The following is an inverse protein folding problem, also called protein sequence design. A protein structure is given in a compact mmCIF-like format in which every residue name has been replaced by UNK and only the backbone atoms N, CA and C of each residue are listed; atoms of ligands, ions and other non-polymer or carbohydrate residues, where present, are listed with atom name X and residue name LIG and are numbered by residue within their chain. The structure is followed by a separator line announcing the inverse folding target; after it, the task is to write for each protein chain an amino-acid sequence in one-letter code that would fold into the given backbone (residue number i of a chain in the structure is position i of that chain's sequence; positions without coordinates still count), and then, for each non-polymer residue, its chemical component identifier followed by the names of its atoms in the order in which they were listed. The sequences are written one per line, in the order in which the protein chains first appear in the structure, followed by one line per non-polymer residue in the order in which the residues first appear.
data_IF_649812781734
#
_entry.id   IF_649812781734
#
_cell.length_a   1.000
_cell.length_b   1.000
_cell.length_c   1.000
_cell.angle_alpha   90.00
_cell.angle_beta   90.00
_cell.angle_gamma   90.00
#
_symmetry.space_group_name_H-M   'P 1'
#
loop_
_entity.id
_entity.type
_entity.pdbx_description
1 polymer ?
#
# COMPACT_ATOMS: atom_id res chain seq x y z
N UNK A 1 12.32 31.56 -23.90
CA UNK A 1 11.35 32.25 -22.42
C UNK A 1 10.60 30.67 -22.11
N UNK A 2 11.32 30.14 -21.36
CA UNK A 2 10.26 29.17 -20.81
C UNK A 2 9.32 29.59 -19.44
N UNK A 3 8.11 29.11 -19.67
CA UNK A 3 7.18 30.08 -18.56
C UNK A 3 7.89 29.79 -17.06
N UNK A 4 7.92 30.71 -16.17
CA UNK A 4 8.27 30.84 -15.23
C UNK A 4 7.29 30.05 -14.08
N UNK A 5 7.44 28.77 -13.91
CA UNK A 5 6.82 27.61 -12.71
C UNK A 5 6.92 28.62 -11.44
N UNK A 6 5.55 28.60 -11.42
CA UNK A 6 5.96 29.28 -9.20
C UNK A 6 5.98 28.22 -8.78
N UNK A 7 7.42 28.14 -8.32
CA UNK A 7 7.38 26.91 -7.28
C UNK A 7 7.30 27.37 -5.46
N UNK A 8 6.07 26.44 -5.39
CA UNK A 8 5.53 26.18 -3.82
C UNK A 8 6.40 25.46 -3.11
N UNK A 9 6.76 26.22 -2.05
CA UNK A 9 7.96 25.75 -0.79
C UNK A 9 7.38 25.60 0.24
N UNK A 10 7.38 24.68 1.28
CA UNK A 10 7.21 24.40 2.51
C UNK A 10 8.00 24.58 3.69
N UNK A 11 7.98 25.42 4.13
CA UNK A 11 9.27 25.28 5.09
C UNK A 11 8.95 24.48 6.51
N UNK A 12 9.97 24.34 7.09
CA UNK A 12 10.44 23.15 8.27
C UNK A 12 11.54 23.66 9.36
N UNK A 13 10.91 24.22 10.44
CA UNK A 13 12.36 24.86 11.28
C UNK A 13 13.16 23.45 11.36
N UNK A 14 14.64 23.58 11.23
CA UNK A 14 15.37 22.88 11.51
C UNK A 14 16.74 23.18 11.69
N UNK A 15 17.85 22.41 12.68
CA UNK A 15 19.02 23.04 12.46
C UNK A 15 20.01 22.98 11.61
N UNK A 16 19.98 21.56 10.72
CA UNK A 16 20.35 21.29 9.68
C UNK A 16 19.59 21.59 8.31
N UNK A 17 20.47 22.48 7.52
CA UNK A 17 19.86 22.45 6.66
C UNK A 17 19.45 21.33 5.05
N UNK A 18 18.70 20.73 5.11
CA UNK A 18 18.12 19.48 4.34
C UNK A 18 17.17 20.43 3.64
N UNK A 19 16.96 20.05 2.03
CA UNK A 19 16.26 20.11 1.51
C UNK A 19 15.75 19.07 0.51
N UNK A 20 14.17 19.32 0.10
CA UNK A 20 13.91 18.64 -0.49
C UNK A 20 12.73 19.21 -1.74
N UNK A 21 13.40 19.27 -3.17
CA UNK A 21 13.01 19.56 -4.67
C UNK A 21 12.62 18.87 -5.18
N UNK A 22 11.45 18.94 -5.75
CA UNK A 22 10.64 17.87 -6.58
C UNK A 22 9.71 18.80 -7.67
N UNK A 23 10.28 18.53 -8.58
CA UNK A 23 9.97 18.58 -10.10
C UNK A 23 9.12 17.60 -10.60
N UNK A 24 7.80 17.91 -11.32
CA UNK A 24 7.12 17.11 -11.92
C UNK A 24 7.17 17.55 -13.28
N UNK A 25 7.08 16.63 -13.90
CA UNK A 25 6.77 16.61 -15.35
C UNK A 25 5.70 15.81 -15.77
N UNK A 26 4.49 15.90 -17.26
CA UNK A 26 3.76 15.10 -17.69
C UNK A 26 4.42 13.19 -17.43
N UNK A 27 5.81 13.01 -17.61
CA UNK A 27 5.95 12.08 -17.58
C UNK A 27 7.40 11.38 -16.93
N UNK A 28 7.83 12.47 -15.87
CA UNK A 28 8.32 12.23 -14.42
C UNK A 28 8.42 12.34 -13.75
N UNK A 29 8.69 12.14 -12.60
CA UNK A 29 9.17 12.62 -11.52
C UNK A 29 10.34 12.80 -10.58
N UNK A 30 11.09 14.16 -10.64
CA UNK A 30 12.41 14.66 -10.72
C UNK A 30 12.44 14.58 -8.93
N UNK A 31 12.90 14.02 -7.45
CA UNK A 31 13.30 14.13 -6.55
C UNK A 31 15.00 14.40 -6.39
N UNK A 32 15.24 15.39 -5.72
CA UNK A 32 16.55 15.82 -5.24
C UNK A 32 16.55 16.05 -3.66
N UNK A 33 17.50 15.72 -3.33
CA UNK A 33 18.17 16.01 -1.72
C UNK A 33 18.81 16.48 -1.84
N UNK A 34 18.76 17.83 -1.27
CA UNK A 34 20.08 18.47 -0.73
C UNK A 34 20.55 18.77 0.09
N UNK A 35 22.06 18.84 0.89
CA UNK A 35 22.45 19.05 2.13
C UNK A 35 23.08 20.46 1.83
N UNK A 36 22.90 21.10 2.48
CA UNK A 36 23.54 22.69 2.79
C UNK A 36 23.79 23.30 1.24
N UNK A 37 22.77 23.37 0.04
CA UNK A 37 22.38 23.46 -1.08
C UNK A 37 23.45 22.67 -2.24
N UNK A 38 23.96 21.59 -1.52
CA UNK A 38 24.76 20.72 -2.32
C UNK A 38 23.98 19.04 -2.52
N UNK A 39 23.81 19.22 -4.04
CA UNK A 39 22.98 17.49 -4.17
C UNK A 39 23.48 16.61 -3.94
N UNK A 40 22.82 15.47 -2.93
CA UNK A 40 23.31 14.68 -2.40
C UNK A 40 22.85 13.13 -3.35
N UNK A 41 21.80 13.82 -3.33
CA UNK A 41 20.80 11.93 -3.86
C UNK A 41 20.02 12.65 -5.03
N UNK A 42 19.31 12.09 -6.40
CA UNK A 42 18.74 12.56 -7.19
C UNK A 42 17.88 11.67 -7.56
N UNK A 43 16.81 11.03 -7.21
CA UNK A 43 15.56 10.51 -7.58
C UNK A 43 15.22 10.57 -9.09
N UNK A 44 15.10 9.90 -9.42
CA UNK A 44 14.23 10.28 -11.12
C UNK A 44 13.06 8.78 -11.36
N UNK A 45 11.80 9.22 -11.63
CA UNK A 45 10.45 8.57 -11.06
C UNK A 45 9.58 8.56 -12.42
N UNK A 46 9.53 7.17 -13.26
CA UNK A 46 8.47 7.47 -14.39
C UNK A 46 6.98 7.71 -13.76
N UNK A 47 6.16 9.05 -14.20
CA UNK A 47 4.81 9.08 -14.07
C UNK A 47 4.13 8.02 -14.10
N UNK A 48 3.89 7.15 -13.46
CA UNK A 48 3.57 6.04 -13.67
C UNK A 48 1.54 6.09 -13.88
N UNK A 49 1.45 5.61 -15.26
CA UNK A 49 0.30 5.87 -15.47
C UNK A 49 -1.00 4.93 -15.11
N UNK A 50 -0.76 4.08 -13.71
CA UNK A 50 -1.19 3.45 -13.03
C UNK A 50 -0.74 1.79 -13.31
N UNK A 51 -1.18 0.72 -11.83
CA UNK A 51 -0.75 -0.18 -12.22
C UNK A 51 0.13 -0.46 -11.12
N UNK A 52 1.10 0.33 -10.17
CA UNK A 52 1.68 0.56 -9.28
C UNK A 52 2.23 -0.45 -8.27
N UNK A 53 3.04 -0.94 -7.98
CA UNK A 53 3.21 -1.91 -6.65
C UNK A 53 2.59 -1.63 -5.54
N UNK A 54 1.88 -2.41 -4.69
CA UNK A 54 0.71 -1.80 -3.69
C UNK A 54 -0.53 -1.30 -4.20
N UNK A 55 -1.16 -0.78 -5.41
CA UNK A 55 -2.07 -0.62 -6.10
C UNK A 55 -2.94 -2.06 -5.72
N UNK A 56 -4.26 -1.58 -5.53
CA UNK A 56 -5.27 -2.66 -4.83
C UNK A 56 -6.65 -2.51 -6.12
N UNK A 57 -7.01 -3.65 -6.58
CA UNK A 57 -7.69 -3.39 -7.83
C UNK A 57 -9.05 -4.62 -7.31
N UNK A 58 -10.27 -4.57 -7.78
CA UNK A 58 -10.91 -5.75 -8.26
C UNK A 58 -10.85 -6.62 -9.17
N UNK A 59 -10.67 -7.43 -9.66
CA UNK A 59 -10.07 -7.90 -10.67
C UNK A 59 -11.02 -9.17 -11.13
N UNK A 60 -11.39 -9.85 -12.67
CA UNK A 60 -12.34 -11.05 -12.73
C UNK A 60 -10.72 -12.02 -13.46
N UNK A 61 -11.50 -12.90 -12.87
CA UNK A 61 -10.29 -14.33 -12.96
C UNK A 61 -10.56 -14.76 -14.81
N UNK A 62 -9.82 -14.72 -15.21
CA UNK A 62 -9.84 -15.07 -17.17
C UNK A 62 -9.37 -16.44 -17.27
N UNK A 63 -8.52 -16.97 -16.47
CA UNK A 63 -8.37 -18.61 -16.99
C UNK A 63 -7.44 -18.96 -15.60
N UNK A 64 -7.43 -20.42 -15.44
CA UNK A 64 -6.99 -21.34 -14.38
C UNK A 64 -6.14 -21.97 -15.13
N UNK A 65 -4.70 -21.81 -14.39
CA UNK A 65 -3.79 -22.66 -15.03
C UNK A 65 -3.51 -23.95 -14.11
N UNK A 66 -4.11 -25.11 -13.54
CA UNK A 66 -3.36 -25.91 -12.92
C UNK A 66 -2.11 -26.47 -12.83
N UNK A 67 -1.87 -26.47 -14.40
CA UNK A 67 -0.82 -26.97 -14.36
C UNK A 67 0.82 -26.01 -13.36
N UNK A 68 0.39 -24.77 -13.13
CA UNK A 68 1.34 -23.67 -12.97
C UNK A 68 0.42 -23.73 -11.21
N UNK A 69 -0.41 -23.87 -11.41
CA UNK A 69 -1.11 -23.69 -9.90
C UNK A 69 -1.06 -22.22 -9.48
N UNK A 70 -1.98 -21.82 -10.65
CA UNK A 70 -2.06 -20.23 -10.74
C UNK A 70 -2.91 -19.73 -11.62
N UNK A 71 -3.80 -18.72 -11.90
CA UNK A 71 -4.85 -18.03 -12.78
C UNK A 71 -4.79 -16.50 -13.20
N UNK A 72 -4.69 -16.48 -14.47
CA UNK A 72 -4.91 -15.27 -14.91
C UNK A 72 -5.85 -14.09 -14.49
N UNK A 73 -6.20 -13.31 -13.94
CA UNK A 73 -6.69 -11.82 -13.84
C UNK A 73 -6.50 -11.01 -14.31
N UNK A 74 -7.55 -10.35 -14.89
CA UNK A 74 -7.85 -9.27 -15.69
C UNK A 74 -8.03 -7.94 -14.85
N UNK A 75 -6.78 -7.26 -14.27
CA UNK A 75 -7.30 -5.84 -13.79
C UNK A 75 -7.32 -4.71 -14.44
N UNK A 76 -7.55 -4.62 -15.84
CA UNK A 76 -7.55 -3.75 -16.56
C UNK A 76 -6.19 -3.50 -17.22
N UNK A 77 -5.47 -3.97 -17.23
CA UNK A 77 -3.96 -3.89 -17.61
C UNK A 77 -4.68 -4.21 -19.10
N UNK A 78 -3.23 -3.83 -20.01
CA UNK A 78 -3.16 -4.77 -21.71
C UNK A 78 -3.04 -6.04 -21.22
N UNK A 79 -2.51 -6.56 -20.23
CA UNK A 79 -1.90 -8.01 -20.63
C UNK A 79 -2.57 -8.54 -19.22
N UNK A 80 -3.12 -9.61 -19.08
CA UNK A 80 -3.71 -10.07 -17.96
C UNK A 80 -2.82 -10.80 -16.49
N UNK A 81 -2.87 -10.36 -15.64
CA UNK A 81 -1.70 -10.95 -14.57
C UNK A 81 -2.08 -11.78 -14.00
N UNK A 82 -0.61 -12.42 -13.37
CA UNK A 82 -0.93 -13.61 -13.19
C UNK A 82 -0.46 -13.64 -11.38
N UNK A 83 -1.34 -14.63 -10.30
CA UNK A 83 -1.70 -15.17 -9.20
C UNK A 83 -1.25 -16.41 -9.09
N UNK A 84 -0.10 -16.62 -8.53
CA UNK A 84 0.01 -18.12 -7.97
C UNK A 84 -0.69 -18.77 -6.37
N UNK A 85 -1.36 -20.03 -6.51
CA UNK A 85 -1.65 -19.99 -5.01
C UNK A 85 -1.23 -19.61 -4.09
N UNK A 86 0.03 -19.98 -3.79
CA UNK A 86 1.01 -18.89 -2.73
C UNK A 86 0.52 -17.78 -2.51
N UNK A 87 0.51 -17.07 -3.34
CA UNK A 87 0.40 -15.11 -3.65
C UNK A 87 -1.55 -15.32 -3.31
N UNK A 88 -2.13 -16.36 -2.74
CA UNK A 88 -3.50 -16.01 -1.81
C UNK A 88 -3.29 -15.40 -0.92
N UNK A 89 -2.13 -16.27 -0.32
CA UNK A 89 -2.09 -15.84 1.49
C UNK A 89 -2.61 -16.38 2.29
N UNK A 90 -2.72 -16.36 3.23
CA UNK A 90 -2.89 -17.70 4.40
C UNK A 90 -4.71 -16.68 4.91
N UNK A 91 -5.23 -15.52 5.13
CA UNK A 91 -6.38 -15.32 5.06
C UNK A 91 -7.63 -15.29 4.04
N UNK A 92 -7.01 -15.56 2.55
CA UNK A 92 -7.67 -15.69 1.14
C UNK A 92 -9.49 -15.64 1.80
N UNK A 93 -9.58 -16.81 2.29
CA UNK A 93 -11.05 -16.91 2.51
C UNK A 93 -11.92 -16.02 3.07
N UNK A 94 -10.91 -15.68 3.81
CA UNK A 94 -11.55 -13.84 4.89
C UNK A 94 -11.97 -13.21 3.60
N UNK A 95 -10.79 -12.85 2.75
CA UNK A 95 -10.99 -11.84 2.17
C UNK A 95 -12.10 -12.20 0.82
N UNK A 96 -12.30 -13.00 0.27
CA UNK A 96 -13.33 -13.56 -0.82
C UNK A 96 -14.60 -13.44 -0.30
N UNK A 97 -14.59 -13.73 0.99
CA UNK A 97 -16.25 -13.22 1.46
C UNK A 97 -16.59 -11.84 2.05
N UNK A 98 -15.75 -10.99 2.13
CA UNK A 98 -15.72 -9.56 2.08
C UNK A 98 -15.83 -9.03 0.35
N UNK A 99 -15.52 -9.94 -0.37
CA UNK A 99 -15.66 -9.69 -1.92
C UNK A 99 -17.15 -10.15 -2.42
N UNK A 100 -17.11 -11.25 -2.01
CA UNK A 100 -18.37 -11.57 -2.72
C UNK A 100 -19.58 -11.33 -1.44
N UNK A 101 -19.85 -10.56 -0.27
CA UNK A 101 -20.57 -9.53 0.15
C UNK A 101 -21.02 -8.34 -0.20
N UNK A 102 -19.59 -7.72 -1.01
CA UNK A 102 -19.74 -6.49 -1.69
C UNK A 102 -20.32 -6.15 -2.64
N UNK A 103 -19.80 -7.25 -3.32
CA UNK A 103 -19.96 -7.32 -5.17
C UNK A 103 -21.14 -8.22 -5.37
N UNK A 104 -21.52 -9.34 -4.75
CA UNK A 104 -22.98 -10.18 -5.14
C UNK A 104 -24.16 -9.65 -3.93
N UNK A 105 -23.79 -9.68 -2.98
CA UNK A 105 -24.59 -9.55 -2.19
C UNK A 105 -25.02 -7.73 -2.03
N UNK A 106 -24.68 -7.22 -2.27
CA UNK A 106 -24.66 -5.64 -2.39
C UNK A 106 -24.90 -5.49 -0.39
N UNK A 107 -24.04 -6.04 0.17
CA UNK A 107 -24.56 -5.28 1.50
C UNK A 107 -23.12 -4.56 2.48
N UNK A 108 -22.87 -4.32 3.60
CA UNK A 108 -21.80 -3.26 3.85
C UNK A 108 -21.28 -5.19 5.13
N UNK A 109 -20.21 -4.68 4.74
CA UNK A 109 -19.01 -5.44 5.82
C UNK A 109 -18.22 -4.74 6.63
N UNK A 110 -18.30 -5.38 8.18
CA UNK A 110 -17.75 -5.09 9.02
C UNK A 110 -16.70 -5.56 9.33
N UNK A 111 -15.52 -5.69 8.93
CA UNK A 111 -14.13 -6.49 8.93
C UNK A 111 -13.91 -6.71 10.39
N UNK A 112 -13.79 -6.06 11.62
CA UNK A 112 -14.09 -5.70 12.70
C UNK A 112 -14.90 -7.06 13.60
N UNK A 113 -16.16 -7.27 13.51
CA UNK A 113 -17.34 -7.90 13.56
C UNK A 113 -17.24 -8.84 13.13
N UNK A 114 -16.35 -9.49 12.06
CA UNK A 114 -16.38 -10.73 11.62
C UNK A 114 -16.19 -11.91 12.16
N UNK A 115 -16.55 -13.19 11.98
CA UNK A 115 -15.49 -14.45 12.35
C UNK A 115 -14.56 -14.60 10.79
N UNK A 116 -13.42 -14.63 11.41
CA UNK A 116 -12.48 -15.22 10.07
C UNK A 116 -12.96 -17.03 9.62
N UNK A 117 -12.88 -16.69 8.59
CA UNK A 117 -12.20 -18.21 8.09
C UNK A 117 -11.38 -18.97 8.35
N UNK A 118 -11.06 -20.38 8.14
CA UNK A 118 -10.28 -21.00 8.08
C UNK A 118 -9.03 -20.23 7.15
N UNK A 119 -7.79 -20.52 7.61
CA UNK A 119 -6.73 -20.10 7.00
C UNK A 119 -6.62 -21.15 5.79
N UNK A 120 -5.68 -20.68 4.41
CA UNK A 120 -5.42 -21.87 3.78
C UNK A 120 -4.32 -22.02 4.21
N UNK A 121 -3.85 -23.86 3.47
CA UNK A 121 -3.25 -24.48 3.94
C UNK A 121 -2.04 -24.15 2.93
N UNK A 122 -0.48 -24.45 3.06
CA UNK A 122 0.26 -24.07 2.03
C UNK A 122 0.33 -25.02 0.61
N UNK A 123 -0.07 -26.11 1.14
CA UNK A 123 -0.34 -27.19 0.04
C UNK A 123 -1.56 -27.61 -0.44
N UNK A 124 -2.07 -26.54 -1.46
CA UNK A 124 -3.31 -26.05 -2.17
C UNK A 124 -3.33 -26.31 -3.47
N UNK A 125 -4.63 -26.08 -4.07
CA UNK A 125 -4.81 -26.11 -5.32
C UNK A 125 -5.36 -25.04 -5.74
N UNK A 126 -5.16 -24.10 -6.51
CA UNK A 126 -5.64 -22.86 -7.11
C UNK A 126 -7.33 -22.90 -7.59
N UNK A 127 -7.60 -24.14 -8.13
CA UNK A 127 -8.56 -24.05 -8.43
C UNK A 127 -9.87 -24.42 -7.91
N UNK A 128 -9.48 -24.80 -6.33
CA UNK A 128 -10.50 -25.01 -4.96
C UNK A 128 -10.92 -23.81 -4.82
N UNK A 129 -10.18 -22.67 -5.12
CA UNK A 129 -10.35 -21.31 -4.30
C UNK A 129 -10.93 -20.17 -5.48
N UNK A 130 -10.27 -20.33 -7.08
CA UNK A 130 -10.73 -19.55 -7.67
C UNK A 130 -11.21 -20.15 -9.31
N UNK A 131 -12.61 -19.19 -9.50
CA UNK A 131 -13.07 -19.86 -10.90
C UNK A 131 -12.81 -18.96 -12.10
N UNK A 132 -13.14 -19.46 -13.26
CA UNK A 132 -13.52 -18.27 -14.21
C UNK A 132 -14.26 -17.35 -14.19
N UNK A 133 -14.44 -16.27 -14.24
CA UNK A 133 -15.28 -15.54 -14.15
C UNK A 133 -15.42 -14.51 -12.82
N UNK A 134 -14.74 -15.48 -11.73
CA UNK A 134 -14.93 -14.86 -10.17
C UNK A 134 -14.45 -13.87 -10.46
N UNK A 135 -14.83 -12.43 -9.31
CA UNK A 135 -13.98 -11.27 -9.03
C UNK A 135 -13.18 -11.28 -7.61
N UNK A 136 -12.33 -10.95 -7.73
CA UNK A 136 -11.29 -10.95 -6.53
C UNK A 136 -10.78 -9.85 -6.75
N UNK A 137 -10.80 -9.65 -4.85
CA UNK A 137 -9.84 -8.04 -4.85
C UNK A 137 -7.96 -8.56 -4.77
N UNK A 138 -7.44 -7.58 -4.90
CA UNK A 138 -5.89 -8.41 -5.55
C UNK A 138 -4.93 -6.97 -5.41
N UNK A 139 -3.89 -6.95 -4.97
CA UNK A 139 -2.79 -6.36 -4.84
C UNK A 139 -1.46 -6.64 -6.03
N UNK A 140 -1.24 -5.46 -6.85
CA UNK A 140 0.04 -5.63 -7.52
C UNK A 140 1.52 -6.42 -6.35
N UNK A 141 1.83 -7.07 -6.51
CA UNK A 141 3.25 -7.55 -6.14
C UNK A 141 4.05 -7.04 -6.63
N UNK A 142 4.18 -6.97 -8.12
CA UNK A 142 5.43 -6.75 -9.22
C UNK A 142 4.68 -6.16 -10.08
N UNK A 143 5.52 -4.87 -10.89
CA UNK A 143 4.98 -4.52 -11.93
C UNK A 143 5.12 -5.49 -13.08
N UNK A 144 4.62 -5.18 -14.26
CA UNK A 144 4.03 -6.20 -15.85
C UNK A 144 6.11 -5.54 -16.26
N UNK A 145 6.42 -6.67 -16.73
CA UNK A 145 8.28 -6.77 -17.34
C UNK A 145 7.84 -7.25 -18.40
N UNK A 146 8.21 -6.44 -19.62
CA UNK A 146 8.38 -6.93 -20.41
C UNK A 146 7.00 -7.69 -21.26
N UNK A 147 6.93 -8.85 -21.72
CA UNK A 147 6.02 -9.65 -22.23
C UNK A 147 5.01 -10.52 -21.31
N UNK A 148 5.39 -10.10 -19.93
CA UNK A 148 4.68 -10.48 -18.73
C UNK A 148 3.65 -9.51 -18.27
N UNK A 149 2.31 -9.79 -17.56
CA UNK A 149 1.41 -9.19 -16.82
C UNK A 149 2.12 -9.22 -15.83
N UNK A 150 1.74 -7.48 -14.51
CA UNK A 150 1.80 -7.85 -13.24
C UNK A 150 1.58 -9.14 -12.54
N UNK A 151 2.45 -9.36 -11.58
CA UNK A 151 1.94 -10.31 -10.59
C UNK A 151 1.21 -9.67 -9.34
N UNK A 152 0.28 -10.50 -8.97
CA UNK A 152 -0.78 -9.83 -8.10
C UNK A 152 -0.72 -10.94 -6.53
N UNK A 153 -1.03 -10.39 -5.34
CA UNK A 153 -0.90 -11.08 -4.28
C UNK A 153 -2.38 -10.69 -3.67
N UNK A 154 -2.94 -11.89 -3.11
CA UNK A 154 -4.35 -11.22 -2.68
C UNK A 154 -4.05 -11.23 -0.81
N UNK A 155 -2.84 -11.47 -0.43
CA UNK A 155 -2.61 -11.28 1.18
C UNK A 155 -2.12 -9.94 1.12
N UNK A 156 -3.12 -8.99 1.21
CA UNK A 156 -3.26 -7.65 0.38
C UNK A 156 -2.74 -6.48 2.02
N UNK A 157 -1.58 -5.90 1.94
CA UNK A 157 -1.27 -5.13 3.30
C UNK A 157 -1.38 -3.62 2.97
N UNK A 158 -1.34 -3.01 3.65
CA UNK A 158 -1.41 -1.30 3.46
C UNK A 158 -0.22 -0.79 4.41
N UNK A 159 1.10 -0.22 3.43
CA UNK A 159 2.23 0.86 4.44
C UNK A 159 1.66 1.99 4.60
N UNK A 160 2.05 1.84 5.92
CA UNK A 160 2.44 3.45 6.49
C UNK A 160 3.79 4.08 6.52
N UNK A 161 4.28 4.56 7.85
CA UNK A 161 5.76 5.51 7.66
C UNK A 161 5.89 4.81 8.58
N UNK A 162 4.94 4.28 9.72
CA UNK A 162 5.33 3.23 11.34
C UNK A 162 5.43 2.16 10.57
N UNK A 163 4.46 1.48 10.50
CA UNK A 163 3.41 0.75 10.78
C UNK A 163 3.20 0.20 8.99
N UNK A 164 3.10 -1.21 8.68
CA UNK A 164 2.14 -2.12 8.19
C UNK A 164 1.09 -2.57 8.33
N UNK A 165 -0.08 -2.68 7.83
CA UNK A 165 -2.01 -3.22 8.70
C UNK A 165 -0.85 -4.41 7.35
N UNK A 166 -2.15 -5.03 8.03
CA UNK A 166 -2.55 -6.73 7.58
C UNK A 166 -4.08 -6.89 7.92
N UNK A 167 -4.89 -6.73 7.08
CA UNK A 167 -6.31 -7.32 7.46
C UNK A 167 -6.69 -8.52 7.53
N UNK A 168 -7.24 -9.18 8.47
CA UNK A 168 -7.60 -10.37 8.89
C UNK A 168 -6.44 -10.99 9.21
N UNK A 169 -5.75 -10.53 10.33
CA UNK A 169 -5.16 -10.58 10.98
C UNK A 169 -5.03 -10.30 12.42
N UNK A 170 -4.70 -11.05 13.47
CA UNK A 170 -4.58 -10.08 14.99
C UNK A 170 -3.58 -10.21 15.51
N UNK A 171 -2.60 -10.02 14.69
CA UNK A 171 -1.14 -10.56 15.21
C UNK A 171 0.28 -9.46 15.27
N UNK A 172 0.39 -8.89 16.03
CA UNK A 172 2.06 -7.59 16.41
C UNK A 172 2.98 -7.77 15.87
N UNK A 173 3.66 -7.54 14.71
CA UNK A 173 5.01 -8.06 14.70
C UNK A 173 5.84 -6.74 14.76
N UNK A 174 7.35 -7.04 15.65
CA UNK A 174 8.26 -5.64 15.57
C UNK A 174 9.33 -6.32 14.51
N UNK A 175 10.07 -4.71 13.87
CA UNK A 175 10.34 -5.14 13.35
C UNK A 175 12.22 -5.70 13.54
N UNK A 176 12.66 -7.05 13.23
CA UNK A 176 13.94 -7.58 14.07
C UNK A 176 14.88 -6.99 14.17
N UNK A 177 15.03 -6.15 13.00
CA UNK A 177 15.89 -4.62 12.94
C UNK A 177 15.66 -3.77 14.73
N UNK A 178 14.77 -3.34 15.13
CA UNK A 178 14.57 -3.07 15.74
C UNK A 178 15.19 -3.95 17.55
N UNK A 179 16.51 -3.66 17.82
CA UNK A 179 17.00 -4.07 19.02
C UNK A 179 16.56 -4.41 20.82
N UNK A 180 16.19 -2.82 21.34
CA UNK A 180 15.99 -2.94 21.98
C UNK A 180 14.38 -3.66 22.63
N UNK A 181 14.58 -4.41 23.60
CA UNK A 181 13.57 -5.30 23.97
C UNK A 181 12.72 -4.23 24.44
N UNK A 182 12.84 -2.98 25.17
CA UNK A 182 12.15 -2.31 26.23
C UNK A 182 11.16 -1.47 24.99
N UNK A 183 11.90 -1.27 23.76
CA UNK A 183 10.76 -0.72 22.55
C UNK A 183 10.05 -1.34 21.93
N UNK A 184 10.77 -2.37 21.84
CA UNK A 184 9.84 -3.65 21.09
C UNK A 184 8.65 -3.72 22.52
N UNK A 185 8.77 -3.98 23.67
CA UNK A 185 7.63 -3.89 24.29
C UNK A 185 6.42 -2.70 24.19
N UNK A 186 7.02 -1.54 24.17
CA UNK A 186 6.02 -0.30 24.01
C UNK A 186 5.36 -0.48 22.82
N UNK A 187 6.72 -0.81 22.13
CA UNK A 187 5.60 -0.36 20.63
C UNK A 187 4.57 -1.29 20.17
N UNK A 188 4.32 -2.67 20.97
CA UNK A 188 3.59 -3.43 20.76
C UNK A 188 2.32 -3.12 21.69
N UNK A 189 2.75 -2.67 23.05
CA UNK A 189 1.75 -2.27 23.67
C UNK A 189 0.61 -0.71 22.83
N UNK A 190 1.47 -0.17 22.56
CA UNK A 190 0.91 1.04 21.54
C UNK A 190 0.07 0.80 20.71
N UNK A 191 0.46 -0.54 19.85
CA UNK A 191 -0.57 -0.17 18.45
C UNK A 191 -1.53 -1.56 19.20
N UNK A 192 -1.44 -1.98 20.23
CA UNK A 192 -2.46 -3.21 20.87
C UNK A 192 -3.67 -1.69 21.18
N UNK A 193 -3.49 -0.86 21.69
CA UNK A 193 -4.16 -0.17 22.54
C UNK A 193 -5.18 0.53 21.29
N UNK A 194 -5.01 0.94 19.92
CA UNK A 194 -5.62 1.34 19.12
C UNK A 194 -6.05 -0.01 17.75
N UNK A 195 -5.30 -0.93 17.57
CA UNK A 195 -5.61 -1.63 16.33
C UNK A 195 -6.78 -2.80 16.81
N UNK A 196 -7.79 -2.34 15.82
CA UNK A 196 -9.11 -3.16 15.73
C UNK A 196 -9.33 -4.58 15.83
N UNK A 197 -9.93 -5.02 16.09
CA UNK A 197 -10.25 -6.95 16.04
C UNK A 197 -9.94 -6.84 14.60
N UNK A 198 -9.72 -8.13 14.10
CA UNK A 198 -9.04 -8.68 12.95
C UNK A 198 -8.01 -7.92 11.87
N UNK A 199 -7.34 -6.92 12.92
CA UNK A 199 -6.24 -6.55 12.25
C UNK A 199 -4.89 -6.59 12.69
N UNK A 200 -4.19 -7.27 12.06
CA UNK A 200 -2.52 -6.69 12.62
C UNK A 200 -1.91 -6.06 11.93
N UNK A 201 -0.94 -5.67 12.59
CA UNK A 201 0.63 -4.60 12.32
C UNK A 201 1.76 -5.24 12.10
N UNK A 202 2.80 -4.97 11.02
CA UNK A 202 4.33 -5.16 11.52
C UNK A 202 4.57 -3.39 11.45
N UNK A 203 5.43 -3.35 13.05
CA UNK A 203 5.91 -2.07 13.03
C UNK A 203 7.16 -1.82 12.38
N UNK A 204 7.19 -1.19 11.42
CA UNK A 204 8.77 -0.63 11.37
C UNK A 204 9.84 -0.40 11.65
N UNK A 205 10.95 -0.01 11.35
CA UNK A 205 12.23 0.44 12.01
C UNK A 205 12.12 1.79 12.56
N UNK A 206 11.37 2.65 11.61
CA UNK A 206 11.13 4.25 12.06
C UNK A 206 10.38 4.25 12.38
N UNK A 207 9.62 3.56 13.30
CA UNK A 207 8.24 3.70 14.37
C UNK A 207 9.75 3.59 15.46
N UNK A 208 10.66 2.95 15.52
CA UNK A 208 11.59 2.88 16.83
C UNK A 208 11.53 4.70 17.28
N UNK A 209 12.00 5.62 16.65
CA UNK A 209 12.51 6.79 17.48
C UNK A 209 11.04 7.66 17.30
N UNK A 210 9.80 6.90 16.66
CA UNK A 210 8.42 7.80 16.75
C UNK A 210 7.60 8.13 17.74
N UNK A 211 7.18 8.88 18.52
CA UNK A 211 6.23 9.56 19.18
C UNK A 211 5.01 8.21 19.45
N UNK A 212 4.23 7.70 20.02
CA UNK A 212 3.64 6.93 20.58
C UNK A 212 2.03 7.55 19.64
N UNK A 213 1.92 8.82 19.62
CA UNK A 213 0.70 9.28 18.89
C UNK A 213 0.78 9.48 17.50
N UNK A 214 1.79 9.35 16.92
CA UNK A 214 2.12 9.32 15.41
C UNK A 214 1.86 7.86 15.12
N UNK A 215 2.69 6.96 15.96
CA UNK A 215 1.79 5.19 15.27
C UNK A 215 0.75 4.95 15.72
N UNK A 216 0.17 5.36 16.33
CA UNK A 216 -1.92 5.46 16.80
C UNK A 216 -2.11 6.38 15.02
N UNK A 217 -1.78 7.39 15.11
CA UNK A 217 -2.60 7.67 13.94
C UNK A 217 -2.37 6.80 12.56
N UNK A 218 -1.29 6.54 12.55
CA UNK A 218 -0.50 5.79 11.14
C UNK A 218 -1.52 4.13 11.20
N UNK A 219 -2.06 3.85 12.24
CA UNK A 219 -2.43 3.04 12.64
C UNK A 219 -4.05 3.26 11.81
N UNK A 220 -4.38 4.41 12.65
CA UNK A 220 -5.76 4.58 12.43
C UNK A 220 -5.82 5.25 11.03
N UNK A 221 -5.15 5.80 10.45
CA UNK A 221 -5.44 6.00 8.71
C UNK A 221 -5.73 5.16 8.00
N UNK A 222 -4.43 4.05 8.17
CA UNK A 222 -4.75 3.03 7.36
C UNK A 222 -6.00 1.96 7.13
N UNK A 223 -6.57 1.62 8.72
CA UNK A 223 -7.59 1.40 9.15
C UNK A 223 -9.07 1.31 7.83
N UNK A 224 -8.77 3.16 8.66
CA UNK A 224 -9.66 3.86 7.26
C UNK A 224 -9.53 3.94 5.88
N UNK A 225 -8.81 3.94 5.53
CA UNK A 225 -7.83 3.41 3.86
C UNK A 225 -8.53 2.26 3.60
N UNK A 226 -8.37 1.24 4.51
CA UNK A 226 -9.19 0.03 4.17
C UNK A 226 -10.38 0.04 4.18
N UNK A 227 -10.86 0.39 5.32
CA UNK A 227 -12.76 0.75 5.37
C UNK A 227 -13.33 1.46 3.56
N UNK A 228 -12.56 2.12 3.35
CA UNK A 228 -12.78 2.79 2.07
C UNK A 228 -12.62 1.94 0.81
N UNK A 229 -11.96 1.24 0.42
CA UNK A 229 -11.27 0.27 -0.15
C UNK A 229 -12.86 -1.24 -0.51
N UNK A 230 -12.54 -1.72 0.92
CA UNK A 230 -14.11 -2.37 1.02
C UNK A 230 -15.25 -1.62 0.85
N UNK A 231 -15.54 -0.16 1.17
CA UNK A 231 -17.53 0.44 0.57
C UNK A 231 -17.07 0.34 -0.63
N UNK A 232 -15.92 0.79 -1.92
CA UNK A 232 -15.79 0.90 -2.95
C UNK A 232 -16.14 0.03 -4.04
N UNK A 233 -15.82 -1.39 -3.30
CA UNK A 233 -15.76 -2.53 -3.95
C UNK A 233 -17.27 -2.93 -4.11
N UNK A 234 -18.26 -2.27 -3.79
CA UNK A 234 -19.53 -2.36 -4.03
C UNK A 234 -20.06 -1.75 -4.96
N UNK A 235 -19.48 -0.43 -4.61
CA UNK A 235 -19.89 0.74 -6.31
C UNK A 235 -19.15 0.57 -7.08
N UNK A 236 -18.21 -0.06 -7.26
CA UNK A 236 -17.57 -0.32 -8.58
C UNK A 236 -17.34 -1.81 -9.19
N UNK A 237 -17.32 -1.42 -11.15
CA UNK A 237 -17.32 -1.95 -11.67
C UNK A 237 -15.56 -2.75 -12.05
N UNK A 238 -16.16 -4.40 -12.49
CA UNK A 238 -14.65 -4.64 -12.25
C UNK A 238 -14.46 -4.75 -13.91
N UNK A 239 -12.75 -4.62 -14.18
CA UNK A 239 -11.81 -4.35 -13.58
C UNK A 239 -11.51 -3.07 -13.36
N UNK A 240 -11.32 -2.71 -12.11
CA UNK A 240 -11.07 -1.44 -11.40
C UNK A 240 -9.85 -1.43 -10.27
N UNK A 241 -9.34 -0.66 -10.23
CA UNK A 241 -8.81 0.35 -9.30
C UNK A 241 -9.35 0.53 -8.59
N UNK A 242 -9.23 -0.13 -6.85
CA UNK A 242 -10.20 0.55 -5.87
C UNK A 242 -9.27 1.13 -4.80
N UNK A 243 -8.20 1.39 -4.66
CA UNK A 243 -7.05 2.01 -3.58
C UNK A 243 -5.82 1.75 -4.43
N UNK A 244 -5.09 2.96 -4.78
CA UNK A 244 -4.04 3.40 -4.98
C UNK A 244 -3.31 3.40 -4.15
N UNK A 245 -1.68 2.89 -4.43
CA UNK A 245 -0.83 2.81 -3.07
C UNK A 245 -0.28 4.41 -3.11
N UNK A 246 -0.01 5.04 -2.40
CA UNK A 246 0.74 6.31 -2.26
C UNK A 246 2.15 6.13 -3.69
N UNK A 247 2.10 7.30 -4.59
CA UNK A 247 3.01 7.48 -5.55
C UNK A 247 4.37 7.01 -4.62
N UNK A 248 5.04 6.28 -5.80
CA UNK A 248 6.58 6.21 -5.22
C UNK A 248 6.87 7.77 -4.88
N UNK A 249 6.76 8.97 -5.40
CA UNK A 249 7.30 10.10 -4.72
C UNK A 249 6.71 10.17 -3.25
N UNK A 250 5.38 9.79 -3.13
CA UNK A 250 5.33 9.69 -1.78
C UNK A 250 5.67 8.85 -1.09
N UNK A 251 5.94 7.93 -1.40
CA UNK A 251 7.02 6.62 -0.45
C UNK A 251 8.05 7.36 -0.07
N UNK A 252 8.99 8.04 -1.47
CA UNK A 252 10.17 8.55 -1.05
C UNK A 252 9.90 9.96 -0.23
N UNK A 253 8.95 10.48 -0.25
CA UNK A 253 8.69 11.80 0.74
C UNK A 253 8.48 11.17 2.36
N UNK A 254 7.34 10.41 2.18
CA UNK A 254 6.97 9.70 3.98
C UNK A 254 7.83 8.88 4.25
N UNK A 255 9.31 8.01 3.30
CA UNK A 255 10.36 7.51 3.85
C UNK A 255 11.48 8.07 4.56
N UNK A 256 12.00 9.47 4.06
CA UNK A 256 12.66 10.56 3.80
C UNK A 256 12.45 11.55 5.01
N UNK A 257 11.18 11.90 4.93
CA UNK A 257 11.12 12.65 5.49
C UNK A 257 11.44 12.77 7.46
N UNK A 258 12.00 13.62 7.83
CA UNK A 258 12.17 13.56 9.36
C UNK A 258 12.58 15.35 9.53
N UNK A 259 12.80 15.10 10.83
CA UNK A 259 12.47 16.97 11.06
C UNK A 259 13.56 17.35 10.93
N UNK A 260 15.34 16.53 10.28
CA UNK A 260 16.27 17.18 9.64
C UNK A 260 16.09 18.10 8.63
N UNK A 261 15.10 18.58 7.93
CA UNK A 261 14.31 19.09 7.12
C UNK A 261 14.03 20.41 6.85
N UNK A 262 14.79 21.49 6.46
CA UNK A 262 14.41 22.93 6.56
C UNK A 262 13.29 23.27 5.75
N UNK A 263 13.29 22.84 4.55
CA UNK A 263 12.01 22.79 3.75
C UNK A 263 12.25 22.08 2.31
N UNK A 264 10.94 21.61 1.94
CA UNK A 264 10.38 21.15 0.66
C UNK A 264 9.92 21.93 -0.45
N UNK A 265 10.40 21.82 -1.88
CA UNK A 265 10.38 22.69 -3.07
C UNK A 265 9.34 21.79 -3.79
N UNK A 266 8.50 22.29 -4.37
CA UNK A 266 7.33 21.62 -5.13
C UNK A 266 7.00 22.20 -6.43
N UNK A 267 7.11 21.77 -7.42
CA UNK A 267 6.50 22.91 -8.38
C UNK A 267 5.15 22.02 -8.93
N UNK A 268 4.70 21.18 -8.63
CA UNK A 268 3.16 20.87 -9.13
C UNK A 268 2.17 21.24 -7.65
N UNK A 269 0.84 22.19 -7.71
CA UNK A 269 -0.15 22.35 -6.96
C UNK A 269 -0.98 20.76 -6.51
N UNK A 270 -0.83 19.73 -7.00
CA UNK A 270 -2.08 18.92 -6.82
C UNK A 270 -0.70 18.04 -5.61
N UNK A 271 0.57 18.09 -6.17
CA UNK A 271 1.62 17.13 -5.06
C UNK A 271 1.32 17.94 -4.06
N UNK A 272 1.83 19.31 -4.16
CA UNK A 272 1.59 20.17 -3.03
C UNK A 272 0.89 19.94 -1.60
N UNK A 273 0.02 19.95 -2.46
CA UNK A 273 -1.77 19.73 -1.18
C UNK A 273 -1.61 18.34 -0.65
N UNK A 274 -1.11 17.38 -1.53
CA UNK A 274 -0.83 16.07 -0.99
C UNK A 274 0.41 15.79 0.21
N UNK A 275 1.17 17.25 0.20
CA UNK A 275 2.18 16.60 1.03
C UNK A 275 2.10 17.56 2.18
N UNK A 276 1.02 18.53 2.31
CA UNK A 276 0.78 19.15 3.24
C UNK A 276 -0.06 18.43 3.97
#
# INVERSE_FOLDING_TARGET
MLPNKSSLTIYIDSVMQRELIINVNPTEVSIALCEDKVLVELNKEQCETGFAVGDIYVGKVRKIMPGLNAAFVNIGHEKDAFIHYLDLGANYSSLKRVVDSRTQQKRPVNVEGMKLEPQLEKEGRIGDYLQQGQLVMVQIAKEAISTKGPRLTADISLAGRNVVLVPFSSKVFVSSKIRSNAAKKRLRKVAQEVLPANFGVIIRTAAAEAEDIDIMQDILSLVERWKSAVSALGKTEAPARIMSEMSRVNTIIRDSLNDTFSQIIVDDETLYNEIK
#
